data_IF_275222113586
#
_entry.id   IF_275222113586
#
_cell.length_a   1.000
_cell.length_b   1.000
_cell.length_c   1.000
_cell.angle_alpha   90.00
_cell.angle_beta   90.00
_cell.angle_gamma   90.00
#
_symmetry.space_group_name_H-M   'P 1'
#
loop_
_entity.id
_entity.type
_entity.pdbx_description
1 polymer ?
#
# COMPACT_ATOMS: atom_id res chain seq x y z
N UNK A 1 -7.00 -17.56 -4.60
CA UNK A 1 -6.46 -16.95 -4.16
C UNK A 1 -5.40 -17.26 -5.28
N UNK A 2 -5.41 -16.82 -6.83
CA UNK A 2 -4.08 -17.36 -7.35
C UNK A 2 -2.58 -16.99 -7.06
N UNK A 3 -2.26 -18.08 -7.36
CA UNK A 3 -0.51 -17.79 -6.90
C UNK A 3 0.14 -16.90 -7.30
N UNK A 4 0.11 -16.62 -8.25
CA UNK A 4 0.27 -15.18 -8.70
C UNK A 4 0.67 -14.16 -8.28
N UNK A 5 -0.59 -13.45 -7.00
CA UNK A 5 -1.09 -12.80 -6.12
C UNK A 5 0.16 -12.88 -5.01
N UNK A 6 0.34 -14.74 -4.39
CA UNK A 6 1.19 -14.69 -2.97
C UNK A 6 2.67 -14.14 -3.53
N UNK A 7 3.50 -13.88 -4.62
CA UNK A 7 4.50 -14.41 -5.19
C UNK A 7 4.72 -12.79 -5.01
N UNK A 8 3.59 -11.89 -5.89
CA UNK A 8 4.03 -10.42 -5.66
C UNK A 8 3.73 -9.35 -4.24
N UNK A 9 3.37 -10.19 -3.33
CA UNK A 9 3.14 -9.44 -2.06
C UNK A 9 4.35 -10.27 -1.07
N UNK A 10 5.11 -10.94 -1.19
CA UNK A 10 6.09 -11.03 -0.55
C UNK A 10 6.14 -9.38 0.52
N UNK A 11 6.44 -9.32 1.91
CA UNK A 11 6.70 -8.13 2.88
C UNK A 11 7.38 -7.17 1.81
N UNK A 12 7.10 -6.55 1.11
CA UNK A 12 8.01 -5.62 1.24
C UNK A 12 9.33 -4.40 2.10
N UNK A 13 10.13 -5.03 1.96
CA UNK A 13 10.77 -4.75 3.21
C UNK A 13 11.23 -2.88 3.20
N UNK A 14 10.19 -2.17 3.33
CA UNK A 14 10.16 -0.86 4.06
C UNK A 14 10.63 -0.74 5.11
N UNK A 15 11.59 -0.20 4.95
CA UNK A 15 13.00 0.15 6.34
C UNK A 15 12.14 0.76 7.59
N UNK A 16 10.99 0.83 7.62
CA UNK A 16 10.33 1.55 8.94
C UNK A 16 11.66 1.53 10.49
N UNK A 17 12.54 1.86 10.11
CA UNK A 17 13.51 1.99 11.73
C UNK A 17 12.86 2.68 12.96
N UNK A 18 13.74 2.59 14.26
CA UNK A 18 12.90 2.48 15.09
C UNK A 18 12.00 4.08 15.67
N UNK A 19 12.64 5.12 14.45
CA UNK A 19 11.57 6.73 14.09
C UNK A 19 11.12 6.57 12.96
N UNK A 20 10.45 5.58 12.24
CA UNK A 20 10.17 5.63 11.15
C UNK A 20 9.12 7.03 10.77
N UNK A 21 8.69 7.69 11.92
CA UNK A 21 7.48 8.59 11.61
C UNK A 21 7.77 9.47 12.74
N UNK A 22 6.87 10.56 12.57
CA UNK A 22 7.33 11.59 13.40
C UNK A 22 7.47 11.77 14.85
N UNK A 23 8.95 12.28 15.03
CA UNK A 23 9.67 11.78 16.39
C UNK A 23 8.82 12.45 17.56
N UNK A 24 7.91 13.61 17.13
CA UNK A 24 6.69 14.44 18.03
C UNK A 24 5.53 14.13 17.87
N UNK A 25 5.48 13.14 17.63
CA UNK A 25 3.54 12.66 17.76
C UNK A 25 3.98 11.97 18.83
N UNK A 26 2.46 13.03 19.66
CA UNK A 26 1.86 11.88 20.60
C UNK A 26 0.82 11.15 20.44
N UNK A 27 0.68 10.93 19.11
CA UNK A 27 -0.84 9.78 18.77
C UNK A 27 -0.41 8.65 18.30
N UNK A 28 1.26 8.21 17.95
CA UNK A 28 1.80 6.85 17.81
C UNK A 28 2.21 6.32 19.56
N UNK A 29 1.93 5.00 18.63
CA UNK A 29 2.46 3.99 19.65
C UNK A 29 4.25 3.40 19.97
N UNK A 30 4.53 3.86 20.81
CA UNK A 30 5.76 3.37 20.98
C UNK A 30 6.60 1.92 20.50
N UNK A 31 7.30 1.60 19.03
CA UNK A 31 7.37 -0.22 18.53
C UNK A 31 6.68 0.15 17.90
N UNK A 32 5.39 0.11 17.97
CA UNK A 32 4.37 -0.27 17.24
C UNK A 32 4.95 -1.28 15.52
N UNK A 33 5.68 -0.18 14.95
CA UNK A 33 6.14 -0.55 13.71
C UNK A 33 7.38 -1.92 13.83
N UNK A 34 7.72 -1.85 15.04
CA UNK A 34 8.81 -3.41 15.26
C UNK A 34 7.47 -4.50 15.26
N UNK A 35 6.92 -4.29 15.95
CA UNK A 35 5.85 -5.23 16.44
C UNK A 35 5.16 -5.98 15.39
N UNK A 36 4.41 -4.59 13.93
CA UNK A 36 4.16 -5.40 13.10
C UNK A 36 5.11 -5.91 12.10
N UNK A 37 6.44 -5.74 11.98
CA UNK A 37 7.60 -6.61 10.87
C UNK A 37 7.53 -7.58 11.90
N UNK A 38 7.43 -7.84 13.27
CA UNK A 38 8.29 -9.54 13.79
C UNK A 38 6.63 -10.04 14.04
N UNK A 39 6.17 -9.58 13.20
CA UNK A 39 4.45 -10.76 12.87
C UNK A 39 3.88 -10.87 14.00
N UNK A 40 4.02 -9.87 15.12
CA UNK A 40 2.98 -9.55 16.53
C UNK A 40 1.73 -9.52 16.17
N UNK A 41 1.78 -8.29 15.38
CA UNK A 41 0.43 -7.73 15.58
C UNK A 41 0.00 -7.75 14.01
N UNK A 42 -1.10 -7.17 13.21
CA UNK A 42 -1.16 -7.05 11.88
C UNK A 42 -1.92 -5.60 12.22
N UNK A 43 -1.69 -4.66 11.74
CA UNK A 43 -2.16 -2.90 10.98
C UNK A 43 -3.27 -3.03 9.90
N UNK A 44 -4.27 -2.54 10.35
CA UNK A 44 -5.69 -2.15 8.95
C UNK A 44 -5.65 -0.82 9.47
N UNK A 45 -5.36 -0.16 8.13
CA UNK A 45 -4.55 -0.39 6.83
C UNK A 45 -3.03 -1.02 7.19
N UNK A 46 -2.70 -1.69 6.08
CA UNK A 46 -1.16 -1.40 6.31
C UNK A 46 -0.20 -0.30 6.35
N UNK A 47 0.56 -0.13 6.86
CA UNK A 47 1.42 1.25 6.74
C UNK A 47 1.95 1.24 5.08
N UNK A 48 2.28 2.35 4.31
CA UNK A 48 2.47 2.76 2.73
C UNK A 48 1.27 1.96 2.00
N UNK A 49 0.12 1.94 2.68
CA UNK A 49 -1.35 1.67 1.21
C UNK A 49 -1.43 2.76 0.62
N UNK A 50 -1.07 4.34 1.66
CA UNK A 50 -1.47 5.40 0.48
C UNK A 50 -0.69 5.60 -0.75
N UNK A 51 0.39 4.80 -1.24
CA UNK A 51 0.70 4.93 -2.54
C UNK A 51 -0.39 4.64 -3.22
N UNK A 52 -1.37 3.72 -3.21
CA UNK A 52 -1.83 3.01 -3.89
C UNK A 52 -3.15 3.86 -4.29
N UNK A 53 -3.45 5.04 -3.62
CA UNK A 53 -4.36 5.80 -3.77
C UNK A 53 -4.04 7.42 -3.71
N UNK A 54 -2.77 7.05 -4.02
CA UNK A 54 -2.35 8.87 -4.71
C UNK A 54 -2.53 9.34 -5.92
N UNK A 55 -2.87 10.30 -6.12
CA UNK A 55 -3.27 10.91 -7.27
C UNK A 55 -2.89 10.41 -8.41
N UNK A 56 -1.40 10.29 -8.71
CA UNK A 56 -0.96 10.19 -9.78
C UNK A 56 -1.25 9.04 -10.03
N UNK A 57 -1.26 7.69 -9.29
CA UNK A 57 -1.58 6.49 -9.46
C UNK A 57 -3.26 6.55 -9.72
N UNK A 58 -4.08 6.92 -9.32
CA UNK A 58 -5.35 7.13 -9.70
C UNK A 58 -4.89 6.88 -11.39
N UNK A 59 -4.34 7.66 -12.35
CA UNK A 59 -4.02 7.67 -13.59
C UNK A 59 -3.97 6.67 -14.18
N UNK A 60 -4.09 5.52 -13.35
CA UNK A 60 -3.19 4.41 -13.72
C UNK A 60 -4.08 3.40 -13.52
N UNK A 61 -5.04 3.50 -12.69
CA UNK A 61 -6.27 2.35 -11.98
C UNK A 61 -6.48 1.19 -13.48
N UNK A 62 -7.05 2.11 -14.58
CA UNK A 62 -8.07 0.84 -15.53
C UNK A 62 -5.98 -0.05 -16.19
N UNK A 63 -5.09 0.41 -16.02
CA UNK A 63 -4.02 -0.69 -16.39
C UNK A 63 -3.74 -1.71 -15.53
N UNK A 64 -3.53 -1.30 -14.74
CA UNK A 64 -3.26 -1.78 -12.94
C UNK A 64 -4.68 -2.91 -13.18
N UNK A 65 -5.71 -2.33 -13.09
CA UNK A 65 -7.26 -3.51 -13.28
C UNK A 65 -6.49 -4.75 -14.51
N UNK A 66 -6.46 -3.84 -15.28
CA UNK A 66 -6.25 -4.72 -16.78
C UNK A 66 -4.66 -5.61 -16.01
N UNK A 67 -4.13 -5.28 -15.68
CA UNK A 67 -2.91 -6.21 -15.36
C UNK A 67 -2.85 -7.25 -14.39
N UNK A 68 -3.50 -6.91 -13.59
CA UNK A 68 -4.02 -7.87 -12.36
C UNK A 68 -4.49 -9.02 -12.74
N UNK A 69 -5.88 -8.46 -13.28
CA UNK A 69 -6.78 -9.15 -13.42
C UNK A 69 -7.71 -10.16 -14.84
N UNK A 70 -7.28 -9.24 -15.73
CA UNK A 70 -6.92 -9.31 -16.82
C UNK A 70 -7.95 -9.03 -17.61
N UNK A 71 -8.66 -8.05 -16.72
CA UNK A 71 -9.82 -7.67 -16.99
C UNK A 71 -10.14 -5.98 -17.61
N UNK A 72 -11.16 -5.54 -18.21
CA UNK A 72 -11.90 -4.64 -18.31
C UNK A 72 -12.52 -3.89 -17.56
N UNK A 73 -12.11 -2.75 -16.58
CA UNK A 73 -12.80 -1.68 -15.91
C UNK A 73 -14.17 -1.81 -15.62
N UNK A 74 -15.11 -2.50 -14.30
CA UNK A 74 -16.65 -2.23 -14.42
C UNK A 74 -17.39 -0.88 -14.40
N UNK A 75 -15.97 0.09 -13.66
CA UNK A 75 -16.71 1.61 -13.74
C UNK A 75 -15.56 2.00 -14.36
N UNK A 76 -15.85 3.25 -15.19
CA UNK A 76 -14.82 4.24 -15.82
C UNK A 76 -14.22 5.14 -14.85
N UNK A 77 -12.70 5.27 -14.85
CA UNK A 77 -12.11 6.48 -13.89
C UNK A 77 -12.53 7.67 -14.24
N UNK A 78 -12.70 8.83 -13.98
CA UNK A 78 -13.33 10.17 -14.20
C UNK A 78 -11.54 10.19 -14.85
N UNK A 79 -11.08 11.38 -16.29
CA UNK A 79 -10.34 12.05 -16.81
C UNK A 79 -9.51 12.37 -15.78
N UNK A 80 -8.28 11.85 -16.08
CA UNK A 80 -6.87 12.89 -15.12
C UNK A 80 -5.73 12.88 -15.97
N UNK A 81 -5.74 14.03 -15.75
CA UNK A 81 -4.36 14.35 -15.64
C UNK A 81 -2.98 14.78 -15.32
N UNK A 82 -2.23 14.22 -15.72
CA UNK A 82 -0.95 14.59 -15.05
C UNK A 82 0.11 15.33 -15.19
N UNK A 83 0.72 16.36 -14.85
CA UNK A 83 1.28 17.22 -14.59
C UNK A 83 2.63 17.02 -14.52
#
# INVERSE_FOLDING_TARGET
MNPLFKSKFYPIPFGFGNDAFRADSLLGVKGLMRAWRAGKVALSNAPGAGVADDKVVYAFVPEIIKYYLDEDPIIPNVPTYRC
#
